data_IF_605851558025
#
_entry.id   IF_605851558025
#
_cell.length_a   1.000
_cell.length_b   1.000
_cell.length_c   1.000
_cell.angle_alpha   90.00
_cell.angle_beta   90.00
_cell.angle_gamma   90.00
#
_symmetry.space_group_name_H-M   'P 1'
#
loop_
_entity.id
_entity.type
_entity.pdbx_description
1 polymer ?
#
# COMPACT_ATOMS: atom_id res chain seq x y z
N UNK A 1 -61.70 -1.51 -0.72
CA UNK A 1 -60.69 -2.49 0.35
C UNK A 1 -59.72 -3.04 -0.17
N UNK A 2 -59.80 -4.33 -0.89
CA UNK A 2 -59.35 -5.35 -1.22
C UNK A 2 -58.00 -4.65 -2.37
N UNK A 3 -58.76 -4.28 -2.93
CA UNK A 3 -57.43 -3.40 -4.37
C UNK A 3 -56.98 -2.03 -3.76
N UNK A 4 -57.56 -1.62 -2.31
CA UNK A 4 -57.18 -0.17 -2.40
C UNK A 4 -55.49 -0.67 -1.14
N UNK A 5 -55.57 -1.85 -0.67
CA UNK A 5 -54.33 -2.50 -0.04
C UNK A 5 -53.19 -2.91 -1.17
N UNK A 6 -53.68 -3.63 -2.13
CA UNK A 6 -52.59 -3.92 -3.28
C UNK A 6 -52.03 -2.64 -3.84
N UNK A 7 -52.16 -1.78 -4.01
CA UNK A 7 -51.90 -0.65 -4.29
C UNK A 7 -50.94 0.36 -3.62
N UNK A 8 -51.78 0.32 -2.27
CA UNK A 8 -50.81 1.13 -1.34
C UNK A 8 -49.11 0.00 -0.96
N UNK A 9 -49.12 -1.20 -0.79
CA UNK A 9 -48.00 -2.54 -1.20
C UNK A 9 -47.14 -1.79 -2.43
N UNK A 10 -47.82 -1.59 -3.31
CA UNK A 10 -47.00 -1.22 -4.74
C UNK A 10 -46.39 0.25 -4.63
N UNK A 11 -46.80 1.05 -3.93
CA UNK A 11 -46.51 2.03 -3.65
C UNK A 11 -45.47 2.17 -2.82
N UNK A 12 -45.53 1.41 -2.04
CA UNK A 12 -44.42 1.42 -0.43
C UNK A 12 -43.04 0.51 -1.44
N UNK A 13 -43.44 -0.84 -2.05
CA UNK A 13 -42.32 -1.03 -2.91
C UNK A 13 -41.18 -0.25 -4.10
N UNK A 14 -42.06 0.49 -4.76
CA UNK A 14 -41.36 1.78 -5.54
C UNK A 14 -40.72 2.69 -4.75
N UNK A 15 -41.12 3.22 -3.45
CA UNK A 15 -40.59 4.43 -2.91
C UNK A 15 -39.33 3.64 -2.25
N UNK A 16 -38.96 1.93 -1.96
CA UNK A 16 -38.13 1.33 -1.22
C UNK A 16 -36.95 1.23 -2.62
N UNK A 17 -37.33 1.16 -3.58
CA UNK A 17 -36.74 0.79 -4.82
C UNK A 17 -36.29 2.26 -4.82
N UNK A 18 -36.47 3.10 -4.92
CA UNK A 18 -36.48 4.46 -5.79
C UNK A 18 -35.02 5.03 -4.26
N UNK A 19 -35.30 4.80 -2.94
CA UNK A 19 -34.68 5.05 -1.80
C UNK A 19 -33.10 3.94 -1.26
N UNK A 20 -33.75 2.85 -2.11
CA UNK A 20 -32.24 1.68 -2.30
C UNK A 20 -31.34 2.24 -3.01
N UNK A 21 -31.71 2.45 -4.63
CA UNK A 21 -31.47 2.82 -5.51
C UNK A 21 -30.15 4.41 -5.51
N UNK A 22 -30.96 5.50 -4.50
CA UNK A 22 -30.30 6.09 -4.54
C UNK A 22 -29.15 6.15 -3.42
N UNK A 23 -29.63 5.19 -2.54
CA UNK A 23 -28.67 5.09 -1.52
C UNK A 23 -26.94 4.37 -1.97
N UNK A 24 -27.89 3.34 -2.91
CA UNK A 24 -26.04 2.62 -3.41
C UNK A 24 -25.49 3.36 -4.28
N UNK A 25 -26.39 4.63 -5.15
CA UNK A 25 -25.44 5.29 -5.86
C UNK A 25 -24.68 6.74 -4.88
N UNK A 26 -25.04 7.07 -3.64
CA UNK A 26 -24.48 8.18 -2.92
C UNK A 26 -23.42 6.94 -2.10
N UNK A 27 -23.54 5.42 -2.23
CA UNK A 27 -22.52 5.38 -1.38
C UNK A 27 -21.43 4.75 -2.12
N UNK A 28 -21.62 4.71 -3.51
CA UNK A 28 -20.74 4.09 -4.34
C UNK A 28 -19.43 5.31 -4.61
N UNK A 29 -20.58 6.56 -4.91
CA UNK A 29 -20.19 7.86 -4.77
C UNK A 29 -18.71 7.93 -3.77
N UNK A 30 -19.13 8.00 -2.67
CA UNK A 30 -18.20 7.97 -1.35
C UNK A 30 -17.44 6.69 -1.68
N UNK A 31 -17.35 5.68 -1.93
CA UNK A 31 -16.04 4.14 -2.08
C UNK A 31 -15.07 5.44 -3.07
N UNK A 32 -15.79 5.69 -4.09
CA UNK A 32 -14.30 6.41 -5.45
C UNK A 32 -13.76 7.37 -4.36
N UNK A 33 -14.55 8.58 -3.19
CA UNK A 33 -13.53 9.46 -2.55
C UNK A 33 -12.50 8.83 -2.18
N UNK A 34 -13.03 7.50 -1.34
CA UNK A 34 -11.90 6.70 -0.40
C UNK A 34 -11.16 6.43 -0.75
N UNK A 35 -11.78 5.68 -2.12
CA UNK A 35 -10.45 5.00 -2.71
C UNK A 35 -9.26 5.82 -3.46
N UNK A 36 -9.41 7.13 -3.85
CA UNK A 36 -9.02 8.06 -4.35
C UNK A 36 -7.99 8.53 -2.80
N UNK A 37 -8.07 8.76 -1.68
CA UNK A 37 -7.81 9.14 -0.57
C UNK A 37 -6.85 8.27 -0.05
N UNK A 38 -7.18 7.14 -0.11
CA UNK A 38 -6.18 5.67 0.43
C UNK A 38 -5.20 5.94 -0.55
N UNK A 39 -5.87 5.82 -2.01
CA UNK A 39 -4.41 5.71 -2.89
C UNK A 39 -3.41 6.98 -2.53
N UNK A 40 -3.75 8.29 -2.57
CA UNK A 40 -2.09 9.10 -2.26
C UNK A 40 -1.34 9.09 -1.20
N UNK A 41 -2.49 8.60 -0.06
CA UNK A 41 -1.88 8.15 1.38
C UNK A 41 -1.14 7.14 1.19
N UNK A 42 -1.64 5.64 0.34
CA UNK A 42 -0.34 4.99 0.55
C UNK A 42 0.90 5.27 -0.31
N UNK A 43 0.41 5.76 -1.92
CA UNK A 43 1.49 6.11 -2.56
C UNK A 43 2.70 7.26 -1.69
N UNK A 44 2.21 8.12 -0.80
CA UNK A 44 3.27 9.05 -0.16
C UNK A 44 3.87 8.08 0.91
N UNK A 45 3.25 7.27 1.36
CA UNK A 45 3.88 6.42 2.40
C UNK A 45 4.92 5.41 2.25
N UNK A 46 4.83 4.97 1.09
CA UNK A 46 5.70 4.34 -0.05
C UNK A 46 6.85 5.00 -0.64
N UNK A 47 6.71 6.49 -1.07
CA UNK A 47 7.65 7.14 -1.01
C UNK A 47 8.46 7.28 -0.18
N UNK A 48 8.16 7.71 1.30
CA UNK A 48 8.40 8.04 2.07
C UNK A 48 9.16 6.68 3.14
N UNK A 49 8.98 5.78 2.85
CA UNK A 49 9.28 4.47 3.77
C UNK A 49 9.35 3.30 2.97
N UNK A 50 9.43 3.33 1.91
CA UNK A 50 10.14 2.27 0.41
C UNK A 50 8.70 1.32 0.92
N UNK A 51 9.32 0.22 0.61
CA UNK A 51 8.35 -1.05 0.65
C UNK A 51 8.10 -1.61 1.59
N UNK A 52 8.73 -0.92 3.10
CA UNK A 52 8.66 -1.62 4.77
C UNK A 52 7.15 -1.14 4.72
N UNK A 53 6.45 -0.13 4.11
CA UNK A 53 4.92 0.79 4.50
C UNK A 53 4.30 -0.65 4.19
N UNK A 54 3.87 -1.68 3.37
CA UNK A 54 3.38 -2.64 2.56
C UNK A 54 4.55 -3.55 2.73
N UNK A 55 4.47 -5.06 3.70
CA UNK A 55 5.03 -6.11 3.70
C UNK A 55 5.21 -6.87 2.20
N UNK A 56 3.48 -6.84 2.85
CA UNK A 56 2.69 -7.79 1.69
C UNK A 56 3.00 -8.03 0.40
N UNK A 57 3.24 -6.30 -0.10
CA UNK A 57 3.92 -6.14 -1.79
C UNK A 57 5.00 -7.14 -1.88
N UNK A 58 5.96 -6.93 -1.19
CA UNK A 58 7.38 -7.57 -1.00
C UNK A 58 7.01 -9.19 -1.58
N UNK A 59 6.34 -9.49 -0.49
CA UNK A 59 5.92 -11.06 -0.22
C UNK A 59 5.36 -11.89 -1.08
N UNK A 60 4.37 -11.12 -2.09
CA UNK A 60 3.01 -11.59 -2.75
C UNK A 60 3.50 -11.12 -4.15
N UNK A 61 4.04 -10.42 -4.55
CA UNK A 61 4.20 -9.57 -5.92
C UNK A 61 5.57 -9.97 -6.36
N UNK A 62 4.90 -10.77 -7.84
CA UNK A 62 6.38 -10.85 -8.67
C UNK A 62 6.16 -9.88 -9.72
N UNK A 63 7.43 -10.44 -11.01
CA UNK A 63 7.40 -9.41 -12.16
C UNK A 63 6.52 -9.26 -13.40
N UNK A 64 5.53 -10.87 -13.40
CA UNK A 64 4.54 -11.39 -13.63
C UNK A 64 3.23 -10.80 -13.37
N UNK A 65 2.67 -10.59 -11.97
CA UNK A 65 2.03 -10.49 -10.92
C UNK A 65 1.48 -8.87 -10.90
N UNK A 66 2.77 -8.41 -11.00
CA UNK A 66 2.86 -6.64 -11.39
C UNK A 66 2.48 -6.41 -12.59
N UNK A 67 3.08 -6.80 -13.53
CA UNK A 67 2.40 -6.45 -14.86
C UNK A 67 0.91 -6.69 -15.24
N UNK A 68 0.44 -7.91 -14.75
CA UNK A 68 -0.60 -8.57 -14.82
C UNK A 68 -1.82 -7.74 -14.16
N UNK A 69 -1.19 -7.02 -12.79
CA UNK A 69 -2.09 -5.68 -12.00
C UNK A 69 -2.12 -4.69 -12.73
N UNK A 70 -1.08 -4.49 -13.52
CA UNK A 70 -1.15 -3.22 -13.95
C UNK A 70 -2.38 -3.35 -15.45
N UNK A 71 -2.37 -4.09 -15.70
CA UNK A 71 -2.90 -4.87 -17.24
C UNK A 71 -4.65 -4.44 -16.86
N UNK A 72 -4.82 -4.79 -15.85
CA UNK A 72 -6.15 -5.76 -14.93
C UNK A 72 -7.02 -4.81 -14.25
N UNK A 73 -6.26 -4.06 -13.50
CA UNK A 73 -6.87 -3.32 -12.53
C UNK A 73 -8.30 -2.04 -12.98
N UNK A 74 -7.72 -1.38 -14.07
CA UNK A 74 -8.77 -0.25 -14.35
C UNK A 74 -9.73 -1.23 -14.89
N UNK A 75 -9.74 -2.48 -15.41
CA UNK A 75 -11.39 -2.70 -16.10
C UNK A 75 -12.02 -3.72 -14.57
N UNK A 76 -10.43 -3.69 -13.51
CA UNK A 76 -11.86 -4.65 -12.58
C UNK A 76 -12.13 -4.20 -11.60
N UNK A 77 -11.55 -2.59 -11.71
CA UNK A 77 -12.16 -1.65 -10.53
C UNK A 77 -13.87 -1.03 -11.30
N UNK A 78 -13.84 -0.92 -12.92
CA UNK A 78 -15.28 -0.62 -13.18
C UNK A 78 -16.04 -2.17 -13.67
N UNK A 79 -15.90 -3.03 -13.12
CA UNK A 79 -16.30 -4.37 -13.78
C UNK A 79 -17.32 -4.73 -11.77
N UNK A 80 -16.08 -4.55 -10.74
CA UNK A 80 -16.71 -4.56 -8.86
C UNK A 80 -17.41 -2.93 -8.83
N UNK A 81 -17.03 -1.99 -9.32
CA UNK A 81 -18.06 -0.84 -9.31
C UNK A 81 -19.33 -0.93 -9.34
N UNK A 82 -19.26 -1.78 -10.76
CA UNK A 82 -21.02 -2.10 -11.35
C UNK A 82 -21.57 -3.08 -10.51
N UNK A 83 -20.70 -4.14 -10.23
CA UNK A 83 -21.08 -5.31 -9.94
C UNK A 83 -21.79 -5.33 -8.10
N UNK A 84 -21.27 -3.93 -7.81
CA UNK A 84 -20.92 -3.73 -5.91
C UNK A 84 -22.25 -2.59 -6.31
N UNK A 85 -22.31 -1.88 -6.95
CA UNK A 85 -23.96 -1.27 -7.11
C UNK A 85 -25.03 -1.97 -7.30
N UNK A 86 -24.93 -2.90 -8.08
CA UNK A 86 -26.48 -4.05 -8.13
C UNK A 86 -26.44 -4.91 -6.60
N UNK A 87 -25.41 -5.18 -6.16
CA UNK A 87 -25.34 -5.91 -5.15
C UNK A 87 -25.68 -5.22 -3.58
N UNK A 88 -25.18 -4.27 -3.89
CA UNK A 88 -25.26 -2.97 -3.13
C UNK A 88 -27.16 -2.51 -2.73
N UNK A 89 -27.61 -2.60 -4.19
CA UNK A 89 -28.94 -2.02 -4.76
C UNK A 89 -30.21 -3.47 -4.37
N UNK A 90 -29.52 -4.31 -4.38
CA UNK A 90 -30.58 -5.67 -3.69
C UNK A 90 -30.29 -5.41 -1.89
N UNK A 91 -29.19 -5.61 -1.47
CA UNK A 91 -29.14 -5.64 -0.67
C UNK A 91 -30.14 -4.26 0.44
N UNK A 92 -29.91 -3.07 0.00
CA UNK A 92 -30.62 -1.77 0.25
C UNK A 92 -32.51 -2.11 0.23
N UNK A 93 -32.54 -3.23 -0.86
CA UNK A 93 -34.05 -3.49 -1.37
C UNK A 93 -34.61 -4.23 -0.34
N UNK A 94 -33.67 -5.39 -0.27
CA UNK A 94 -34.65 -6.06 1.37
C UNK A 94 -34.40 -5.42 2.56
N UNK A 95 -33.42 -4.71 2.80
CA UNK A 95 -33.17 -3.78 3.99
C UNK A 95 -34.57 -2.61 3.99
N UNK A 96 -35.00 -1.86 2.93
CA UNK A 96 -35.58 -1.25 3.11
C UNK A 96 -37.84 -1.47 3.40
N UNK A 97 -37.21 -3.22 2.08
CA UNK A 97 -38.79 -3.66 2.11
C UNK A 97 -39.02 -4.15 3.88
N UNK A 98 -38.11 -5.00 4.42
CA UNK A 98 -38.26 -5.46 5.69
C UNK A 98 -38.63 -3.75 6.73
N UNK A 99 -37.82 -2.79 6.88
CA UNK A 99 -38.16 -1.81 7.53
C UNK A 99 -39.63 -0.88 7.21
N UNK A 100 -40.05 -0.78 6.36
CA UNK A 100 -41.34 -0.47 5.62
C UNK A 100 -42.44 -1.79 5.73
N UNK A 101 -42.10 -3.34 5.88
CA UNK A 101 -42.66 -3.83 6.75
C UNK A 101 -43.37 -3.58 8.55
N UNK A 102 -42.09 -3.59 8.93
CA UNK A 102 -41.72 -3.46 10.61
C UNK A 102 -42.63 -2.13 10.58
N UNK A 103 -42.74 -1.17 9.87
CA UNK A 103 -43.11 0.55 9.91
C UNK A 103 -44.87 0.36 9.98
N UNK A 104 -45.19 -0.41 8.61
CA UNK A 104 -46.85 -0.19 8.44
C UNK A 104 -47.40 -1.66 9.30
N UNK A 105 -46.93 -2.75 9.77
CA UNK A 105 -47.29 -3.45 10.76
C UNK A 105 -47.55 -2.55 11.89
N UNK A 106 -46.26 -1.68 12.83
CA UNK A 106 -47.23 -1.02 13.88
C UNK A 106 -48.07 0.23 13.47
N UNK A 107 -47.98 0.82 12.13
CA UNK A 107 -49.20 2.04 11.53
C UNK A 107 -51.09 1.04 11.83
N UNK A 108 -50.53 0.38 10.88
CA UNK A 108 -52.35 0.21 10.88
C UNK A 108 -52.58 -1.05 11.98
N UNK A 109 -51.95 -1.48 13.02
CA UNK A 109 -52.21 -2.52 13.50
C UNK A 109 -52.63 -1.80 15.41
N UNK A 110 -53.52 -2.13 15.57
CA UNK A 110 -53.34 -1.61 17.17
C UNK A 110 -52.61 -2.25 18.49
N UNK A 111 -52.04 -3.21 18.03
CA UNK A 111 -51.04 -3.63 18.35
C UNK A 111 -49.63 -3.46 18.22
N UNK A 112 -48.81 -2.15 18.65
CA UNK A 112 -47.85 -1.64 18.94
C UNK A 112 -46.51 -2.59 19.11
N UNK A 113 -46.73 -2.96 17.31
CA UNK A 113 -45.56 -4.76 17.30
C UNK A 113 -44.09 -4.26 18.11
N UNK A 114 -43.84 -3.00 17.55
CA UNK A 114 -42.59 -2.80 18.02
C UNK A 114 -42.52 -1.91 19.58
N UNK A 115 -43.78 -1.59 19.58
CA UNK A 115 -43.58 -1.45 21.29
C UNK A 115 -43.17 -2.43 22.47
N UNK A 116 -44.35 -3.52 21.97
CA UNK A 116 -44.68 -4.65 22.81
C UNK A 116 -43.21 -5.17 22.85
N UNK A 117 -42.45 -5.87 21.56
CA UNK A 117 -41.36 -6.19 21.31
C UNK A 117 -40.23 -5.50 22.03
N UNK A 118 -40.21 -3.85 22.18
CA UNK A 118 -39.21 -3.49 22.58
C UNK A 118 -39.28 -3.57 24.19
N UNK A 119 -40.50 -3.47 24.80
CA UNK A 119 -41.37 -3.59 26.44
C UNK A 119 -40.99 -4.87 26.55
N UNK A 120 -40.61 -6.01 26.08
CA UNK A 120 -40.34 -7.31 26.16
C UNK A 120 -38.82 -7.93 26.85
N UNK A 121 -38.29 -7.05 25.92
CA UNK A 121 -36.52 -7.47 25.57
C UNK A 121 -35.94 -6.49 26.15
N UNK A 122 -36.28 -5.13 26.23
CA UNK A 122 -35.56 -4.66 27.17
C UNK A 122 -34.76 -4.78 28.34
N UNK A 123 -35.47 -5.54 29.08
CA UNK A 123 -35.37 -5.76 30.84
C UNK A 123 -33.74 -6.57 30.44
N UNK A 124 -34.16 -7.63 29.70
CA UNK A 124 -33.00 -8.65 29.10
C UNK A 124 -31.71 -8.10 28.69
N UNK A 125 -31.91 -6.87 27.41
CA UNK A 125 -30.37 -5.97 27.29
C UNK A 125 -29.99 -5.53 28.05
N UNK A 126 -30.89 -4.80 29.10
CA UNK A 126 -30.64 -4.27 30.49
C UNK A 126 -29.80 -4.93 31.36
N UNK A 127 -30.32 -5.86 31.86
CA UNK A 127 -29.42 -7.04 32.95
C UNK A 127 -27.94 -7.47 32.13
N UNK A 128 -28.42 -7.35 31.15
CA UNK A 128 -26.90 -8.28 30.23
C UNK A 128 -26.09 -7.29 30.26
N UNK A 129 -26.16 -5.70 29.59
CA UNK A 129 -24.94 -4.97 29.67
C UNK A 129 -24.64 -4.38 30.84
N UNK A 130 -25.53 -4.76 31.97
CA UNK A 130 -25.20 -4.29 33.29
C UNK A 130 -24.31 -4.61 33.91
N UNK A 131 -24.70 -5.97 33.52
CA UNK A 131 -23.66 -7.29 34.35
C UNK A 131 -22.21 -6.90 33.26
N UNK A 132 -22.38 -7.36 31.70
CA UNK A 132 -20.71 -7.05 31.16
C UNK A 132 -20.58 -5.54 31.64
N UNK A 133 -21.22 -4.23 32.12
CA UNK A 133 -20.31 -3.35 32.89
C UNK A 133 -20.47 -3.84 34.39
N UNK A 134 -20.60 -4.43 35.33
CA UNK A 134 -20.14 -5.00 36.44
C UNK A 134 -18.67 -6.31 36.43
N UNK A 135 -18.73 -6.65 35.05
CA UNK A 135 -17.55 -7.64 34.54
C UNK A 135 -16.07 -6.39 34.25
N UNK A 136 -16.51 -5.95 33.45
CA UNK A 136 -15.18 -4.94 33.06
C UNK A 136 -14.81 -4.03 33.99
N UNK A 137 -16.02 -3.71 35.35
CA UNK A 137 -15.58 -2.77 36.42
C UNK A 137 -14.51 -4.01 37.25
N UNK A 138 -14.67 -5.30 37.40
CA UNK A 138 -14.26 -6.37 38.41
C UNK A 138 -13.25 -6.50 37.65
N UNK A 139 -12.96 -6.65 36.80
CA UNK A 139 -11.96 -6.70 35.95
C UNK A 139 -10.72 -5.51 36.01
N UNK A 140 -11.03 -4.59 35.88
CA UNK A 140 -10.36 -3.23 35.92
C UNK A 140 -9.86 -2.83 37.68
N UNK A 141 -10.81 -3.11 38.63
CA UNK A 141 -10.68 -2.74 39.80
C UNK A 141 -9.78 -3.95 41.07
N UNK A 142 -10.67 -5.13 40.58
CA UNK A 142 -10.32 -6.22 41.47
C UNK A 142 -9.42 -7.01 41.10
N UNK A 143 -8.62 -7.17 39.21
CA UNK A 143 -8.25 -8.42 39.05
C UNK A 143 -6.78 -7.74 38.57
N UNK A 144 -7.21 -6.65 37.78
CA UNK A 144 -5.23 -6.46 37.82
C UNK A 144 -5.10 -5.16 38.34
N UNK A 145 -3.79 -5.29 38.45
CA UNK A 145 -2.39 -5.41 38.79
C UNK A 145 -2.21 -3.33 38.35
N UNK A 146 -1.92 -2.19 39.35
CA UNK A 146 -2.25 -1.01 38.92
C UNK A 146 -3.19 -0.57 37.67
N UNK A 147 -4.41 -0.92 37.87
CA UNK A 147 -5.38 -0.94 37.46
C UNK A 147 -5.59 -0.82 36.33
N UNK A 148 -4.39 -1.64 35.28
CA UNK A 148 -4.45 -1.87 33.67
C UNK A 148 -3.00 -1.34 33.37
N UNK A 149 -2.33 -0.93 34.23
CA UNK A 149 -0.71 -0.27 33.45
C UNK A 149 0.60 -1.41 33.46
N UNK A 150 -0.03 -2.73 33.96
CA UNK A 150 1.00 -3.69 33.92
C UNK A 150 0.19 -5.00 33.91
N UNK A 151 0.68 -6.09 33.13
CA UNK A 151 0.29 -7.16 32.63
C UNK A 151 -0.45 -8.31 34.00
N UNK A 152 0.21 -7.96 35.26
CA UNK A 152 -0.20 -8.65 36.33
C UNK A 152 -1.61 -8.88 37.09
N UNK A 153 -1.62 -9.71 37.44
CA UNK A 153 -2.85 -10.17 38.10
C UNK A 153 -2.66 -10.26 39.86
N UNK A 154 -3.71 -9.70 40.77
CA UNK A 154 -3.22 -9.23 42.15
C UNK A 154 -3.70 -10.53 42.81
N UNK A 155 -5.05 -11.20 42.45
CA UNK A 155 -5.67 -12.42 42.84
C UNK A 155 -6.32 -13.40 42.08
N UNK A 156 -5.14 -14.64 41.74
CA UNK A 156 -5.20 -15.32 40.60
C UNK A 156 -6.78 -16.38 41.10
N UNK A 157 -7.12 -16.78 42.41
CA UNK A 157 -7.38 -17.65 43.25
C UNK A 157 -9.22 -16.99 43.12
N UNK A 158 -8.97 -15.88 43.03
CA UNK A 158 -10.63 -15.23 42.96
C UNK A 158 -10.83 -15.05 41.08
N UNK A 159 -9.93 -14.96 40.83
CA UNK A 159 -10.31 -14.62 39.41
C UNK A 159 -10.52 -15.80 38.58
N UNK A 160 -10.09 -17.30 38.72
CA UNK A 160 -10.68 -18.18 38.53
C UNK A 160 -12.02 -18.83 38.80
N UNK A 161 -12.62 -18.36 40.07
CA UNK A 161 -14.14 -18.55 40.46
C UNK A 161 -14.14 -17.60 39.86
N UNK A 162 -14.39 -16.28 40.15
CA UNK A 162 -15.37 -15.89 39.11
C UNK A 162 -15.36 -15.52 37.68
N UNK A 163 -14.29 -16.74 36.87
CA UNK A 163 -14.35 -16.52 35.65
C UNK A 163 -15.14 -18.05 35.52
N UNK A 164 -15.33 -18.92 36.17
CA UNK A 164 -16.19 -19.84 36.56
C UNK A 164 -17.60 -19.62 36.42
N UNK A 165 -18.06 -18.69 37.83
CA UNK A 165 -19.35 -18.29 37.37
C UNK A 165 -19.76 -17.56 36.27
N UNK A 166 -19.21 -16.31 35.72
CA UNK A 166 -19.39 -15.34 34.59
C UNK A 166 -19.35 -16.27 33.43
N UNK A 167 -18.85 -17.98 33.01
CA UNK A 167 -18.45 -18.52 32.28
C UNK A 167 -20.27 -18.54 31.51
N UNK A 168 -21.22 -19.05 32.04
CA UNK A 168 -23.04 -19.06 31.53
C UNK A 168 -23.10 -18.16 30.93
N UNK A 169 -22.52 -16.50 31.55
CA UNK A 169 -22.85 -15.40 30.78
C UNK A 169 -21.95 -15.26 29.66
N UNK A 170 -20.80 -15.61 29.84
CA UNK A 170 -20.36 -15.06 28.65
C UNK A 170 -20.38 -15.83 27.40
N UNK A 171 -21.19 -17.56 27.77
CA UNK A 171 -21.46 -18.55 26.42
C UNK A 171 -22.69 -17.77 25.43
N UNK A 172 -23.59 -17.27 26.51
CA UNK A 172 -24.60 -16.32 25.70
C UNK A 172 -24.30 -15.18 25.06
N UNK A 173 -23.04 -14.48 25.76
CA UNK A 173 -22.92 -13.23 24.67
C UNK A 173 -22.05 -13.52 23.47
N UNK A 174 -21.25 -14.53 23.97
CA UNK A 174 -20.70 -15.41 22.51
C UNK A 174 -21.16 -15.77 21.43
N UNK A 175 -23.08 -16.27 21.83
CA UNK A 175 -23.51 -16.80 20.82
C UNK A 175 -24.10 -15.83 19.99
N UNK A 176 -24.49 -14.68 21.17
CA UNK A 176 -25.27 -13.55 19.90
C UNK A 176 -24.20 -12.47 19.23
N UNK A 177 -22.66 -12.65 19.82
CA UNK A 177 -22.10 -12.24 18.98
C UNK A 177 -21.21 -12.77 18.18
N UNK A 178 -21.69 -14.39 18.08
CA UNK A 178 -21.72 -15.16 17.06
C UNK A 178 -22.73 -14.90 15.96
N UNK A 179 -23.45 -14.51 16.34
CA UNK A 179 -24.82 -14.43 15.13
C UNK A 179 -24.69 -13.04 14.55
N UNK A 180 -24.14 -11.75 15.21
CA UNK A 180 -23.63 -10.91 14.78
C UNK A 180 -22.90 -10.48 13.92
N UNK A 181 -21.78 -11.47 14.05
CA UNK A 181 -20.50 -11.75 12.85
C UNK A 181 -21.28 -12.49 11.76
N UNK A 182 -22.62 -13.45 11.72
CA UNK A 182 -23.29 -14.25 10.97
C UNK A 182 -23.49 -12.84 9.75
N UNK A 183 -24.13 -12.39 10.74
CA UNK A 183 -24.71 -11.02 9.92
C UNK A 183 -24.07 -9.71 9.32
N UNK A 184 -23.08 -9.33 9.73
CA UNK A 184 -22.52 -8.20 9.67
C UNK A 184 -21.16 -8.62 8.47
N UNK A 185 -20.47 -9.89 9.03
CA UNK A 185 -19.47 -9.93 7.68
C UNK A 185 -20.34 -9.94 6.34
N UNK A 186 -21.10 -10.53 5.93
CA UNK A 186 -21.67 -10.88 4.54
C UNK A 186 -22.19 -8.97 4.14
N UNK A 187 -22.81 -8.61 5.04
CA UNK A 187 -23.19 -6.75 4.81
C UNK A 187 -22.20 -6.11 4.63
N UNK A 188 -20.82 -6.03 5.66
CA UNK A 188 -19.75 -5.02 5.23
C UNK A 188 -18.63 -5.47 3.96
N UNK A 189 -19.37 -6.40 4.27
CA UNK A 189 -18.13 -7.46 2.36
C UNK A 189 -18.91 -6.75 1.35
N UNK A 190 -20.02 -7.01 1.49
CA UNK A 190 -21.31 -6.66 0.20
C UNK A 190 -20.90 -4.79 -0.48
N UNK A 191 -20.86 -3.83 0.97
CA UNK A 191 -20.30 -2.58 1.22
C UNK A 191 -19.14 -2.57 0.70
N UNK A 192 -18.43 -3.17 0.87
CA UNK A 192 -16.60 -3.28 0.63
C UNK A 192 -16.30 -3.72 -1.10
N UNK A 193 -17.33 -4.12 -1.42
CA UNK A 193 -17.08 -5.15 -2.77
C UNK A 193 -16.71 -4.24 -4.11
N UNK A 194 -17.11 -3.00 -3.94
CA UNK A 194 -16.67 -1.77 -5.37
C UNK A 194 -15.63 -1.20 -5.02
N UNK A 195 -14.53 -1.78 -3.86
CA UNK A 195 -13.52 -1.33 -3.47
C UNK A 195 -12.21 -2.58 -3.86
N UNK A 196 -11.24 -2.24 -4.38
CA UNK A 196 -10.16 -2.84 -4.79
C UNK A 196 -8.98 -2.60 -3.93
N UNK A 197 -9.27 -1.57 -2.88
CA UNK A 197 -8.09 -1.12 -2.13
C UNK A 197 -8.17 -2.08 -0.73
N UNK A 198 -9.26 -2.68 -0.19
CA UNK A 198 -9.73 -3.17 1.17
C UNK A 198 -10.20 -4.66 0.64
N UNK A 199 -9.18 -5.59 0.90
CA UNK A 199 -9.70 -6.99 0.72
C UNK A 199 -11.06 -7.65 1.85
N UNK A 200 -11.47 -8.01 0.87
CA UNK A 200 -12.81 -8.38 2.43
C UNK A 200 -12.01 -10.26 2.91
N UNK A 201 -11.12 -10.40 2.52
CA UNK A 201 -10.49 -11.74 3.09
C UNK A 201 -9.66 -11.34 4.19
N UNK A 202 -9.48 -11.98 5.12
CA UNK A 202 -8.54 -11.91 6.52
C UNK A 202 -7.05 -12.11 6.00
N UNK A 203 -6.00 -11.42 6.54
CA UNK A 203 -4.87 -11.47 6.55
C UNK A 203 -4.04 -12.28 5.60
N UNK A 204 -4.27 -13.64 6.19
CA UNK A 204 -3.35 -15.03 5.56
C UNK A 204 -3.61 -14.99 4.22
N UNK A 205 -5.17 -15.62 4.37
CA UNK A 205 -5.78 -15.64 2.79
C UNK A 205 -6.10 -14.35 1.52
N UNK A 206 -5.58 -13.13 2.17
CA UNK A 206 -5.38 -11.77 1.53
C UNK A 206 -4.95 -12.31 -0.31
N UNK A 207 -3.70 -13.09 -0.07
CA UNK A 207 -2.95 -13.20 -1.86
C UNK A 207 -4.18 -14.16 -2.42
N UNK A 208 -5.25 -14.19 -2.12
CA UNK A 208 -6.63 -15.23 -3.00
C UNK A 208 -7.40 -14.56 -4.09
N UNK A 209 -7.34 -13.22 -3.15
CA UNK A 209 -8.19 -11.86 -3.72
C UNK A 209 -7.30 -11.40 -4.45
N UNK A 210 -7.47 -12.12 -6.14
CA UNK A 210 -7.06 -11.52 -6.93
C UNK A 210 -7.52 -9.69 -7.79
N UNK A 211 -8.82 -9.02 -7.06
CA UNK A 211 -9.31 -8.27 -7.32
C UNK A 211 -7.66 -7.36 -6.02
N UNK A 212 -7.59 -7.48 -5.08
CA UNK A 212 -6.50 -6.51 -4.19
C UNK A 212 -5.27 -6.73 -4.57
N UNK A 213 -4.99 -8.24 -5.02
CA UNK A 213 -3.82 -8.30 -5.66
C UNK A 213 -3.05 -7.38 -6.90
N UNK A 214 -4.46 -7.38 -7.60
CA UNK A 214 -4.14 -6.19 -8.82
C UNK A 214 -4.30 -4.80 -8.44
N UNK A 215 -4.96 -4.39 -7.63
CA UNK A 215 -4.69 -2.73 -7.12
C UNK A 215 -3.12 -2.86 -6.63
N UNK A 216 -2.65 -3.96 -5.96
CA UNK A 216 -1.29 -3.97 -5.49
C UNK A 216 -0.51 -4.21 -6.36
N UNK A 217 -0.71 -4.80 -7.38
CA UNK A 217 0.38 -4.98 -8.64
C UNK A 217 0.87 -3.28 -9.45
N UNK A 218 -0.99 -2.96 -9.85
CA UNK A 218 -1.20 -1.52 -10.51
C UNK A 218 -0.30 -0.30 -9.21
N UNK A 219 -0.33 -0.70 -7.81
CA UNK A 219 0.31 0.71 -7.14
C UNK A 219 2.00 0.44 -7.10
N UNK A 220 1.99 -0.70 -6.97
CA UNK A 220 3.56 -0.91 -7.38
C UNK A 220 3.94 -0.44 -8.45
N UNK A 221 3.50 -1.00 -9.77
CA UNK A 221 4.13 -0.16 -11.14
C UNK A 221 4.19 1.10 -11.08
N UNK A 222 2.51 1.83 -10.39
CA UNK A 222 3.04 3.67 -10.56
C UNK A 222 3.84 4.01 -9.48
N UNK A 223 4.37 3.51 -8.40
CA UNK A 223 5.10 4.34 -7.29
C UNK A 223 6.61 4.04 -8.46
N UNK A 224 6.50 2.91 -8.81
CA UNK A 224 8.12 2.82 -9.00
C UNK A 224 8.39 3.65 -10.12
N UNK A 225 7.57 3.57 -11.42
CA UNK A 225 7.60 4.25 -12.38
C UNK A 225 7.75 5.73 -11.92
N UNK A 226 6.59 6.59 -11.32
CA UNK A 226 6.19 7.85 -10.93
C UNK A 226 6.74 8.22 -10.11
N UNK A 227 8.06 7.83 -9.34
CA UNK A 227 8.54 8.51 -8.34
C UNK A 227 9.25 9.85 -8.21
N UNK A 228 8.52 10.45 -7.81
CA UNK A 228 8.88 12.14 -8.22
C UNK A 228 10.01 12.35 -7.95
N UNK A 229 10.90 12.10 -6.42
CA UNK A 229 12.18 12.11 -6.02
C UNK A 229 13.51 11.69 -7.92
N UNK A 230 13.15 10.70 -7.90
CA UNK A 230 13.83 10.28 -8.72
C UNK A 230 13.68 11.26 -10.23
N UNK A 231 12.73 11.10 -10.57
CA UNK A 231 12.31 11.87 -12.07
C UNK A 231 12.76 13.19 -11.94
N UNK A 232 12.48 14.08 -10.38
CA UNK A 232 13.56 15.80 -10.41
C UNK A 232 14.59 15.66 -10.35
N UNK A 233 15.48 14.16 -9.51
CA UNK A 233 16.76 14.13 -10.07
C UNK A 233 17.61 13.68 -11.31
N UNK A 234 16.84 12.74 -11.84
CA UNK A 234 17.15 12.75 -13.29
C UNK A 234 17.03 14.37 -14.26
N UNK A 235 15.71 15.11 -13.98
CA UNK A 235 15.54 15.78 -15.02
C UNK A 235 16.70 17.40 -14.57
N UNK A 236 17.11 17.24 -13.07
CA UNK A 236 18.41 18.20 -12.38
C UNK A 236 19.14 17.69 -13.20
N UNK A 237 19.86 16.77 -13.43
CA UNK A 237 20.61 15.96 -14.32
C UNK A 237 20.90 16.12 -15.77
N UNK A 238 19.72 16.29 -16.57
CA UNK A 238 19.28 16.50 -17.53
C UNK A 238 19.33 17.86 -18.10
N UNK A 239 18.33 18.65 -17.39
CA UNK A 239 18.45 20.12 -17.63
C UNK A 239 19.54 21.02 -18.31
N UNK A 240 21.01 20.48 -17.43
CA UNK A 240 22.13 21.24 -18.03
C UNK A 240 22.37 20.89 -19.52
N UNK A 241 21.74 19.04 -20.11
CA UNK A 241 21.83 18.95 -21.65
C UNK A 241 21.39 19.49 -22.28
N UNK A 242 19.82 20.26 -21.94
CA UNK A 242 18.80 20.24 -22.67
C UNK A 242 19.35 21.73 -23.00
N UNK A 243 19.69 22.41 -22.00
CA UNK A 243 20.13 23.70 -22.24
C UNK A 243 21.55 23.88 -23.62
N UNK A 244 22.40 22.94 -23.46
CA UNK A 244 23.29 23.05 -24.24
C UNK A 244 22.59 22.79 -25.71
N UNK A 245 21.58 22.77 -26.12
CA UNK A 245 21.02 22.65 -27.36
C UNK A 245 21.29 21.36 -27.90
N UNK A 246 21.76 20.13 -27.68
CA UNK A 246 21.63 18.77 -28.13
C UNK A 246 20.58 18.29 -27.83
N UNK A 247 19.77 18.29 -27.67
CA UNK A 247 18.55 17.36 -27.18
C UNK A 247 17.33 17.95 -27.57
N UNK A 248 16.63 17.92 -28.73
CA UNK A 248 15.06 18.31 -29.06
C UNK A 248 14.09 17.70 -28.32
N UNK A 249 13.08 18.52 -27.54
CA UNK A 249 12.22 17.68 -26.42
C UNK A 249 11.45 16.79 -26.69
N UNK A 250 11.04 16.29 -28.01
CA UNK A 250 10.52 14.79 -27.74
C UNK A 250 11.77 13.72 -27.81
N UNK A 251 12.36 14.06 -28.43
CA UNK A 251 14.23 13.50 -27.80
C UNK A 251 14.39 12.59 -26.55
N UNK A 252 13.83 14.15 -25.90
CA UNK A 252 14.45 14.36 -24.17
C UNK A 252 13.22 12.82 -23.86
N UNK A 253 12.31 13.15 -23.39
CA UNK A 253 11.30 12.02 -22.87
C UNK A 253 11.45 10.86 -23.54
N UNK A 254 11.61 10.52 -24.60
CA UNK A 254 12.34 9.20 -25.50
C UNK A 254 13.39 8.97 -24.68
N UNK A 255 14.51 9.88 -23.93
CA UNK A 255 15.53 9.65 -24.02
C UNK A 255 15.54 9.00 -21.79
N UNK A 256 14.70 10.02 -21.47
CA UNK A 256 14.70 10.03 -20.25
C UNK A 256 14.24 8.62 -19.82
N UNK A 257 13.33 8.02 -20.79
CA UNK A 257 11.98 6.59 -20.85
C UNK A 257 12.91 5.77 -20.90
N UNK A 258 14.35 6.06 -21.81
CA UNK A 258 15.12 4.97 -21.91
C UNK A 258 16.07 4.79 -21.13
N UNK A 259 16.66 6.01 -20.53
CA UNK A 259 17.53 5.84 -19.07
C UNK A 259 16.89 5.71 -17.83
N UNK A 260 15.95 5.73 -17.66
CA UNK A 260 14.54 5.21 -16.45
C UNK A 260 14.98 3.85 -16.81
N UNK A 261 14.69 2.96 -18.01
CA UNK A 261 14.76 1.61 -18.15
C UNK A 261 16.03 1.12 -18.15
N UNK A 262 17.33 1.89 -18.94
CA UNK A 262 18.36 1.36 -18.31
C UNK A 262 19.25 1.33 -17.02
N UNK A 263 18.73 2.15 -16.13
CA UNK A 263 18.63 2.33 -14.54
C UNK A 263 18.22 1.19 -13.91
N UNK A 264 16.82 1.06 -14.23
CA UNK A 264 16.13 0.37 -13.65
C UNK A 264 16.42 -1.85 -14.03
N UNK A 265 16.84 -1.88 -15.20
CA UNK A 265 17.27 -2.59 -15.56
C UNK A 265 18.93 -3.60 -14.89
N UNK A 266 19.87 -2.15 -14.63
CA UNK A 266 20.84 -2.09 -13.81
C UNK A 266 20.72 -2.59 -12.28
N UNK A 267 19.70 -2.02 -11.72
CA UNK A 267 19.37 -2.00 -9.94
C UNK A 267 19.04 -2.89 -9.98
N UNK A 268 17.92 -4.26 -10.90
CA UNK A 268 17.69 -5.68 -11.06
C UNK A 268 19.00 -6.30 -11.39
N UNK A 269 19.99 -6.19 -12.00
CA UNK A 269 21.02 -7.05 -11.99
C UNK A 269 22.06 -7.12 -10.92
N UNK A 270 22.17 -5.95 -10.55
CA UNK A 270 22.95 -6.07 -8.86
C UNK A 270 21.96 -7.09 -8.28
N UNK A 271 20.53 -7.21 -8.28
CA UNK A 271 19.85 -7.76 -6.82
C UNK A 271 20.10 -9.18 -7.73
N UNK A 272 20.17 -9.71 -8.95
CA UNK A 272 20.07 -10.90 -9.14
C UNK A 272 22.04 -11.76 -9.06
N UNK A 273 22.62 -10.73 -9.31
CA UNK A 273 24.02 -11.25 -8.64
C UNK A 273 23.94 -11.10 -7.02
N UNK A 274 23.66 -10.04 -6.70
CA UNK A 274 23.02 -10.71 -4.73
C UNK A 274 22.70 -11.99 -4.50
N UNK A 275 21.97 -12.34 -5.51
CA UNK A 275 21.24 -13.73 -5.54
C UNK A 275 22.13 -14.95 -6.32
N UNK A 276 22.35 -14.67 -7.25
CA UNK A 276 23.28 -15.63 -7.44
C UNK A 276 24.78 -15.77 -7.01
N UNK A 277 25.10 -14.78 -6.25
CA UNK A 277 26.21 -14.72 -5.31
C UNK A 277 26.26 -15.70 -3.91
N UNK A 278 24.97 -15.01 -3.30
CA UNK A 278 24.32 -16.32 -2.29
C UNK A 278 24.17 -18.02 -2.69
N UNK A 279 23.74 -17.94 -3.67
CA UNK A 279 23.75 -19.25 -4.50
C UNK A 279 25.12 -20.21 -4.94
N UNK A 280 26.53 -19.45 -5.12
CA UNK A 280 27.94 -20.02 -5.42
C UNK A 280 28.25 -19.30 -4.31
N UNK A 281 28.13 -18.99 -2.85
CA UNK A 281 29.17 -19.12 -1.31
C UNK A 281 28.46 -20.75 -1.05
N UNK A 282 27.42 -20.97 -1.04
CA UNK A 282 27.29 -22.83 -1.09
C UNK A 282 28.47 -23.67 -1.78
N UNK A 283 29.04 -23.29 -2.62
CA UNK A 283 29.52 -24.28 -3.56
C UNK A 283 31.23 -23.61 -4.14
N UNK A 284 32.05 -23.81 -3.09
CA UNK A 284 33.51 -23.97 -4.13
C UNK A 284 34.49 -23.18 -2.50
N UNK A 285 35.07 -23.52 -2.32
CA UNK A 285 36.53 -23.47 -1.66
C UNK A 285 37.53 -23.35 -2.30
N UNK A 286 38.64 -23.09 -2.46
CA UNK A 286 39.60 -22.36 -3.66
C UNK A 286 40.62 -22.98 -4.04
N UNK A 287 40.86 -23.48 -4.75
CA UNK A 287 42.72 -23.54 -5.57
C UNK A 287 42.69 -22.84 -7.53
N UNK A 288 44.36 -22.34 -7.07
CA UNK A 288 44.80 -21.75 -7.43
C UNK A 288 44.99 -20.96 -8.68
N UNK A 289 45.79 -19.84 -8.59
CA UNK A 289 46.71 -18.98 -9.28
C UNK A 289 46.45 -19.97 -10.91
N UNK A 290 46.74 -18.93 -12.32
CA UNK A 290 47.74 -18.78 -13.29
C UNK A 290 47.55 -17.32 -13.39
N UNK A 291 48.58 -16.96 -13.75
CA UNK A 291 49.41 -15.45 -14.71
C UNK A 291 48.76 -15.76 -16.05
N UNK A 292 48.29 -14.53 -16.33
CA UNK A 292 49.37 -13.97 -17.54
C UNK A 292 48.86 -12.77 -18.18
N UNK A 293 49.94 -12.33 -18.15
CA UNK A 293 50.96 -10.19 -18.94
C UNK A 293 50.61 -10.73 -20.37
N UNK A 294 49.66 -10.01 -20.95
CA UNK A 294 50.25 -9.53 -22.00
C UNK A 294 50.45 -8.00 -22.24
N UNK A 295 51.58 -7.52 -22.48
CA UNK A 295 52.06 -6.23 -23.28
C UNK A 295 51.66 -5.99 -24.50
N UNK A 296 51.06 -4.85 -24.98
CA UNK A 296 50.90 -4.22 -26.46
C UNK A 296 51.24 -2.70 -26.53
N UNK A 297 52.82 -2.08 -26.54
CA UNK A 297 52.85 -1.67 -27.46
C UNK A 297 52.69 -0.09 -27.79
N UNK A 298 53.74 0.53 -26.76
CA UNK A 298 53.62 2.25 -27.47
C UNK A 298 54.23 2.89 -29.10
N UNK A 299 53.54 3.74 -29.27
CA UNK A 299 54.21 4.36 -30.46
C UNK A 299 53.90 5.67 -30.46
N UNK A 300 54.75 6.56 -30.25
CA UNK A 300 55.51 7.53 -30.31
C UNK A 300 55.51 8.42 -31.75
N UNK A 301 54.83 9.77 -31.16
CA UNK A 301 54.36 10.30 -32.43
C UNK A 301 55.09 12.21 -31.66
N UNK A 302 56.17 12.25 -32.08
CA UNK A 302 56.37 13.94 -31.99
C UNK A 302 56.45 14.94 -32.58
N UNK A 303 55.86 16.10 -32.94
CA UNK A 303 55.43 17.22 -33.77
C UNK A 303 54.19 17.92 -33.35
N UNK A 304 54.82 18.98 -32.15
CA UNK A 304 55.59 20.33 -32.22
C UNK A 304 54.48 20.84 -32.80
N UNK A 305 53.76 22.14 -32.12
CA UNK A 305 53.84 23.50 -31.93
C UNK A 305 52.79 23.95 -31.03
N UNK A 306 53.51 25.12 -30.46
CA UNK A 306 53.48 26.16 -29.59
C UNK A 306 52.13 26.88 -30.19
N UNK A 307 51.38 27.59 -29.39
CA UNK A 307 50.32 28.08 -29.54
C UNK A 307 48.91 28.09 -29.16
N UNK A 308 48.30 27.34 -28.03
CA UNK A 308 47.24 27.25 -27.48
C UNK A 308 47.43 26.94 -26.05
N UNK A 309 47.91 27.79 -25.27
CA UNK A 309 47.88 27.25 -23.34
C UNK A 309 46.77 28.68 -23.21
N UNK A 310 46.49 29.17 -23.70
CA UNK A 310 45.76 30.72 -22.97
C UNK A 310 44.04 30.05 -22.60
N UNK A 311 43.98 29.34 -23.26
CA UNK A 311 42.32 29.21 -23.36
C UNK A 311 42.31 28.13 -22.73
N UNK A 312 43.01 26.95 -22.53
CA UNK A 312 42.84 25.83 -21.74
C UNK A 312 43.24 26.07 -20.03
N UNK A 313 43.76 26.44 -19.75
CA UNK A 313 43.99 27.17 -18.25
C UNK A 313 42.71 27.87 -17.67
N UNK A 314 42.10 28.64 -18.04
CA UNK A 314 40.62 29.03 -17.40
C UNK A 314 39.21 27.95 -16.85
N UNK A 315 39.31 27.22 -18.18
CA UNK A 315 38.85 26.46 -18.37
C UNK A 315 39.09 24.71 -16.83
N UNK A 316 40.33 24.70 -16.62
CA UNK A 316 40.76 23.90 -16.00
C UNK A 316 40.85 24.51 -14.37
N UNK A 317 40.94 25.63 -13.86
CA UNK A 317 40.77 26.43 -12.82
C UNK A 317 39.22 26.37 -12.07
N UNK A 318 38.71 26.78 -13.72
CA UNK A 318 37.07 26.37 -12.98
C UNK A 318 36.47 25.34 -12.85
N UNK A 319 36.93 24.58 -13.17
CA UNK A 319 36.37 22.70 -13.12
C UNK A 319 37.00 22.32 -11.56
N UNK A 320 38.06 23.14 -11.25
CA UNK A 320 39.10 22.67 -10.03
C UNK A 320 38.21 23.61 -9.13
N UNK A 321 37.37 24.54 -8.95
CA UNK A 321 36.68 25.21 -8.14
C UNK A 321 35.59 24.66 -7.75
N UNK A 322 34.73 24.77 -9.20
CA UNK A 322 33.30 23.82 -8.75
C UNK A 322 33.98 21.94 -8.15
N UNK A 323 34.84 21.39 -8.19
CA UNK A 323 35.20 20.15 -7.56
C UNK A 323 35.68 20.04 -5.71
N UNK A 324 36.57 21.50 -5.73
CA UNK A 324 36.81 21.83 -4.37
C UNK A 324 35.01 22.14 -3.83
N UNK A 325 33.70 22.82 -4.41
CA UNK A 325 33.53 23.13 -3.76
C UNK A 325 32.47 21.98 -3.22
N UNK A 326 31.92 21.06 -4.30
CA UNK A 326 31.56 19.40 -4.32
C UNK A 326 32.26 18.93 -2.98
N UNK A 327 33.58 18.86 -2.80
CA UNK A 327 33.88 18.11 -1.26
C UNK A 327 33.40 18.61 -0.04
N UNK A 328 33.76 19.81 -0.46
CA UNK A 328 33.02 21.28 1.20
C UNK A 328 31.26 20.63 1.09
N UNK A 329 30.59 20.55 0.47
CA UNK A 329 29.25 20.15 0.10
C UNK A 329 29.11 18.84 0.50
N UNK A 330 30.36 17.80 0.19
CA UNK A 330 29.90 15.85 0.59
C UNK A 330 30.36 16.32 2.06
N UNK A 331 31.48 17.00 2.50
CA UNK A 331 32.07 16.98 3.79
C UNK A 331 30.77 17.30 5.27
N UNK A 332 29.91 18.47 4.24
CA UNK A 332 28.86 19.68 5.56
C UNK A 332 27.86 18.28 5.56
N UNK A 333 27.57 17.98 4.48
CA UNK A 333 25.92 17.01 4.26
C UNK A 333 26.44 15.26 5.31
N UNK A 334 27.89 15.30 5.49
CA UNK A 334 28.20 13.99 6.29
C UNK A 334 28.16 14.45 7.67
N UNK A 335 28.60 15.49 7.82
CA UNK A 335 28.77 15.93 9.54
C UNK A 335 27.09 16.34 10.00
N UNK A 336 26.16 16.31 9.10
CA UNK A 336 24.84 16.40 9.42
C UNK A 336 24.31 15.24 9.82
N UNK A 337 24.78 14.27 9.02
CA UNK A 337 24.11 13.18 9.10
C UNK A 337 25.16 11.74 9.16
N UNK A 338 25.42 11.68 10.10
CA UNK A 338 26.52 10.57 10.54
C UNK A 338 26.21 9.28 10.17
N UNK A 339 24.97 8.59 10.32
CA UNK A 339 24.33 7.14 10.01
C UNK A 339 24.44 7.45 8.46
N UNK A 340 24.90 8.41 6.93
CA UNK A 340 25.07 8.13 6.00
C UNK A 340 26.51 7.77 6.03
N UNK A 341 27.51 8.16 7.13
CA UNK A 341 28.93 7.42 7.26
C UNK A 341 29.17 6.20 6.88
N UNK A 342 28.62 5.56 7.79
CA UNK A 342 28.71 3.68 7.83
C UNK A 342 27.79 3.08 6.61
N UNK A 343 27.06 3.71 6.13
CA UNK A 343 26.21 3.56 4.64
C UNK A 343 27.56 3.72 3.17
N UNK A 344 28.16 4.69 3.45
CA UNK A 344 28.94 5.45 2.54
C UNK A 344 30.11 4.09 2.51
N UNK A 345 30.82 4.04 3.84
CA UNK A 345 31.50 3.23 3.46
C UNK A 345 31.51 1.47 3.10
N UNK A 346 30.07 1.12 3.46
CA UNK A 346 29.56 0.05 2.83
C UNK A 346 29.32 -0.11 0.75
N UNK A 347 29.16 1.15 0.39
CA UNK A 347 28.55 1.05 -1.06
C UNK A 347 30.33 1.82 -1.77
N UNK A 348 31.17 2.10 -1.21
CA UNK A 348 32.48 2.32 -1.88
C UNK A 348 33.02 1.25 -1.64
N UNK A 349 32.52 0.14 -0.87
CA UNK A 349 33.45 -1.43 -1.03
C UNK A 349 32.58 -2.15 -2.37
N UNK A 350 31.48 -1.56 -2.12
CA UNK A 350 30.49 -2.10 -3.01
C UNK A 350 31.14 -2.06 -4.94
N UNK A 351 31.53 -0.63 -4.64
CA UNK A 351 31.45 -0.30 -6.27
C UNK A 351 33.01 -0.16 -6.81
N UNK A 352 33.38 -1.03 -6.55
CA UNK A 352 35.24 -1.50 -6.95
C UNK A 352 35.09 -2.75 -7.63
N UNK A 353 33.54 -3.22 -7.90
CA UNK A 353 32.90 -4.37 -8.46
C UNK A 353 32.45 -4.00 -9.83
N UNK A 354 31.94 -3.04 -10.16
CA UNK A 354 31.09 -2.23 -11.33
C UNK A 354 31.67 -1.19 -11.84
N UNK A 355 32.65 -0.84 -13.05
CA UNK A 355 33.01 0.02 -13.27
C UNK A 355 31.58 0.95 -13.91
N UNK A 356 31.61 2.30 -13.47
CA UNK A 356 30.67 3.50 -13.81
C UNK A 356 30.69 3.81 -15.33
N UNK A 357 31.74 4.20 -15.83
CA UNK A 357 32.49 4.35 -17.02
C UNK A 357 31.86 4.05 -17.87
N UNK A 358 30.68 2.73 -17.83
CA UNK A 358 29.59 2.53 -19.15
C UNK A 358 28.80 3.40 -19.64
N UNK A 359 28.48 4.04 -18.86
CA UNK A 359 26.99 4.64 -18.71
C UNK A 359 27.01 5.97 -19.47
N UNK A 360 27.90 6.47 -19.41
CA UNK A 360 28.35 7.79 -20.16
C UNK A 360 29.03 7.68 -22.00
N UNK A 361 30.09 6.77 -22.09
CA UNK A 361 30.41 6.00 -23.52
C UNK A 361 29.72 5.92 -24.30
N UNK A 362 28.69 5.19 -24.73
CA UNK A 362 27.30 5.40 -25.09
C UNK A 362 26.58 6.04 -25.53
N UNK A 363 26.57 8.24 -25.18
CA UNK A 363 26.38 8.66 -25.50
C UNK A 363 26.73 9.68 -26.20
N UNK A 364 28.41 9.33 -26.63
CA UNK A 364 28.92 10.07 -27.33
C UNK A 364 29.34 9.32 -28.83
N UNK A 365 28.73 8.62 -28.99
CA UNK A 365 28.59 7.45 -30.16
C UNK A 365 27.39 7.04 -30.85
N UNK A 366 26.62 8.86 -31.19
CA UNK A 366 25.59 8.31 -32.17
C UNK A 366 25.99 9.45 -33.16
#
# INVERSE_FOLDING_TARGET
MQYEYIYYWIDVVWICIILATSLAFITNVFNVFRIMFHYQTLSIDIYRNGFKAIPEMAKWLNAFKVTRGTILYPSYQVALMACGYYLQTLLYIVIFVFLSAVVTLNAFTNKDFLVQFLRSWWPGILIMTAFGIIQQLAIRFLFTQHRGRSYGFNNVRSLQLYTFFSSFYNVFFGLISGFGRVLYCPVSSALCISRLDISPLGKPIQFMDTGYVAFLGFLYADVLKNNPTFRTGLWALLSPCHQNGTLNQRNFDAALMSEVEAFNRLLHRTEDKQAAEHLTISRVSPALDIESKSEVHSDNHHGEIDSAEESYGVNTDLHKRRSNRNRWQLAYTLIRNKELIALRNRCEVASHSVPVYSIFDKLGSA
#
